data_IF_457528049598
#
_entry.id   IF_457528049598
#
_cell.length_a   1.000
_cell.length_b   1.000
_cell.length_c   1.000
_cell.angle_alpha   90.00
_cell.angle_beta   90.00
_cell.angle_gamma   90.00
#
_symmetry.space_group_name_H-M   'P 1'
#
loop_
_entity.id
_entity.type
_entity.pdbx_description
1 polymer ?
#
# COMPACT_ATOMS: atom_id res chain seq x y z
N UNK A 1 12.83 0.76 -23.73
CA UNK A 1 12.54 -0.29 -22.67
C UNK A 1 11.26 0.77 -21.41
N UNK A 2 10.95 -0.30 -20.62
CA UNK A 2 9.57 0.28 -19.60
C UNK A 2 10.45 0.36 -18.38
N UNK A 3 10.78 1.28 -17.28
CA UNK A 3 11.52 1.38 -15.89
C UNK A 3 9.70 1.32 -15.32
N UNK A 4 9.82 -0.15 -14.25
CA UNK A 4 8.49 -0.18 -13.36
C UNK A 4 9.08 -0.13 -12.45
N UNK A 5 8.48 0.81 -11.13
CA UNK A 5 8.18 0.99 -9.66
C UNK A 5 7.62 0.13 -8.81
N UNK A 6 7.66 -0.63 -7.83
CA UNK A 6 6.60 -0.98 -6.79
C UNK A 6 6.85 -0.49 -5.16
N UNK A 7 6.06 0.05 -4.63
CA UNK A 7 6.31 0.38 -3.24
C UNK A 7 5.03 -0.13 -2.55
N UNK A 8 4.95 0.43 -1.35
CA UNK A 8 3.74 0.13 -0.52
C UNK A 8 3.54 0.77 0.88
N UNK A 9 2.44 1.43 1.23
CA UNK A 9 2.12 2.39 2.56
C UNK A 9 1.08 1.74 3.50
N UNK A 10 1.32 1.64 4.84
CA UNK A 10 0.27 1.10 5.49
C UNK A 10 0.63 -0.25 5.97
N UNK A 11 1.77 -0.89 6.05
CA UNK A 11 1.84 -2.26 6.77
C UNK A 11 1.56 -2.21 7.97
N UNK A 12 2.57 -1.30 8.93
CA UNK A 12 2.06 -1.69 10.22
C UNK A 12 1.30 -1.05 11.19
N UNK A 13 0.75 -0.09 10.69
CA UNK A 13 -0.57 0.29 11.51
C UNK A 13 -1.80 -0.54 11.85
N UNK A 14 -2.18 -0.37 12.62
CA UNK A 14 -3.58 -0.84 13.11
C UNK A 14 -5.17 -0.24 12.71
N UNK A 15 -4.36 0.54 12.09
CA UNK A 15 -6.30 1.31 11.33
C UNK A 15 -6.01 2.09 10.17
N UNK A 16 -6.89 1.52 8.99
CA UNK A 16 -6.72 1.95 7.80
C UNK A 16 -6.31 1.12 6.84
N UNK A 17 -5.93 1.04 5.52
CA UNK A 17 -5.41 -0.19 4.43
C UNK A 17 -4.32 -0.03 4.25
N UNK A 18 -3.79 -0.92 3.58
CA UNK A 18 -2.47 -0.91 3.13
C UNK A 18 -2.60 -0.53 1.73
N UNK A 19 -1.59 -0.04 1.13
CA UNK A 19 -1.84 0.59 -0.40
C UNK A 19 -0.65 0.25 -0.96
N UNK A 20 -0.82 -0.69 -1.90
CA UNK A 20 0.37 -0.02 -3.35
C UNK A 20 0.24 0.39 -4.15
N UNK A 21 1.38 0.85 -4.43
CA UNK A 21 1.76 1.73 -5.80
C UNK A 21 2.70 0.84 -6.62
N UNK A 22 2.26 1.95 -8.32
CA UNK A 22 3.04 1.26 -9.13
C UNK A 22 3.11 2.74 -10.01
N UNK A 23 4.42 2.62 -10.77
CA UNK A 23 4.29 3.60 -11.38
C UNK A 23 5.14 2.99 -12.72
N UNK A 24 5.10 3.30 -14.14
CA UNK A 24 5.70 2.93 -15.31
C UNK A 24 6.04 4.28 -16.00
N UNK A 25 7.50 4.31 -16.38
CA UNK A 25 7.61 5.40 -17.04
C UNK A 25 9.02 4.45 -18.56
N UNK A 26 8.84 5.26 -19.49
CA UNK A 26 10.04 5.48 -20.82
C UNK A 26 10.97 5.56 -19.41
N UNK A 27 12.22 4.40 -19.93
CA UNK A 27 13.67 4.85 -19.26
C UNK A 27 14.23 5.47 -19.44
N UNK A 28 13.95 6.51 -20.68
CA UNK A 28 14.22 7.80 -20.97
C UNK A 28 14.15 9.25 -20.70
N UNK A 29 12.62 8.90 -19.39
CA UNK A 29 11.81 9.71 -18.94
C UNK A 29 12.60 9.38 -17.12
N UNK A 30 13.24 8.89 -17.04
CA UNK A 30 13.68 8.72 -15.32
C UNK A 30 14.52 9.86 -15.11
N UNK A 31 15.08 10.52 -15.60
CA UNK A 31 15.67 11.64 -15.08
C UNK A 31 15.14 12.72 -14.78
N UNK A 32 14.08 13.12 -15.99
CA UNK A 32 12.92 13.48 -15.15
C UNK A 32 12.11 13.67 -13.81
N UNK A 33 12.28 12.39 -13.36
CA UNK A 33 11.64 11.99 -12.07
C UNK A 33 12.69 13.07 -10.96
N UNK A 34 13.91 12.28 -11.36
CA UNK A 34 14.78 13.05 -10.43
C UNK A 34 14.94 14.43 -10.47
N UNK A 35 14.62 15.41 -11.41
CA UNK A 35 14.92 16.87 -11.87
C UNK A 35 13.64 17.23 -11.04
N UNK A 36 12.61 16.92 -11.37
CA UNK A 36 11.14 17.00 -10.22
C UNK A 36 11.73 17.07 -8.76
N UNK A 37 12.40 16.22 -8.46
CA UNK A 37 13.10 16.00 -6.99
C UNK A 37 12.18 14.87 -6.32
N UNK A 38 12.15 14.34 -6.78
CA UNK A 38 11.66 12.56 -6.40
C UNK A 38 12.73 12.12 -5.51
N UNK A 39 12.38 11.54 -4.18
CA UNK A 39 13.14 10.55 -3.77
C UNK A 39 12.62 10.32 -2.15
N UNK A 40 12.73 9.52 -1.49
CA UNK A 40 12.16 9.01 -0.15
C UNK A 40 11.08 9.87 0.36
N UNK A 41 9.73 9.03 0.27
CA UNK A 41 8.73 9.92 0.36
C UNK A 41 8.13 9.85 1.59
N UNK A 42 9.24 10.04 2.88
CA UNK A 42 9.20 10.07 4.38
C UNK A 42 10.28 11.31 4.42
N UNK A 43 11.04 11.49 3.26
CA UNK A 43 12.15 13.24 3.27
C UNK A 43 10.72 14.25 2.22
N UNK A 44 9.74 14.05 2.01
CA UNK A 44 9.29 15.07 1.41
C UNK A 44 8.22 15.59 2.42
N UNK A 45 7.68 17.15 2.18
CA UNK A 45 6.57 17.46 3.16
C UNK A 45 5.20 16.60 2.71
N UNK A 46 4.30 16.63 2.95
CA UNK A 46 2.83 16.19 2.14
C UNK A 46 2.42 17.38 1.22
N UNK A 47 3.11 18.99 1.30
CA UNK A 47 2.66 19.42 0.04
C UNK A 47 3.60 19.24 -1.11
N UNK A 48 4.88 18.89 -1.02
CA UNK A 48 5.78 18.09 -2.14
C UNK A 48 5.27 16.64 -2.47
N UNK A 49 4.38 15.78 -1.59
CA UNK A 49 4.18 14.86 -2.34
C UNK A 49 2.79 14.89 -3.32
N UNK A 50 1.86 15.82 -3.37
CA UNK A 50 0.90 16.38 -3.21
C UNK A 50 1.29 16.94 -4.97
N UNK A 51 2.58 18.05 -5.20
CA UNK A 51 2.58 18.12 -6.51
C UNK A 51 3.69 17.52 -6.88
N UNK A 52 4.01 16.35 -6.95
CA UNK A 52 5.23 15.56 -7.28
C UNK A 52 3.81 14.45 -8.09
N UNK A 53 2.48 14.12 -7.07
CA UNK A 53 1.40 13.02 -7.45
C UNK A 53 0.62 14.41 -8.83
N UNK A 54 0.27 15.38 -8.98
CA UNK A 54 -0.12 15.95 -9.83
C UNK A 54 0.78 16.53 -11.03
N UNK A 55 2.47 16.55 -11.20
CA UNK A 55 3.10 16.55 -12.03
C UNK A 55 2.88 15.54 -12.88
N UNK A 56 3.37 14.42 -11.96
CA UNK A 56 3.46 12.65 -12.55
C UNK A 56 2.08 12.62 -13.50
N UNK A 57 1.04 12.88 -12.87
CA UNK A 57 -0.39 12.98 -13.44
C UNK A 57 -0.68 14.01 -14.92
N UNK A 58 0.34 14.88 -15.42
CA UNK A 58 0.03 15.31 -16.32
C UNK A 58 1.41 14.90 -17.25
N UNK A 59 2.35 14.13 -16.82
CA UNK A 59 3.36 13.84 -17.79
C UNK A 59 2.60 12.01 -18.53
N UNK A 60 1.68 11.99 -17.46
CA UNK A 60 0.90 10.57 -18.61
C UNK A 60 0.07 10.84 -19.39
N UNK A 61 -0.33 12.10 -19.87
CA UNK A 61 -0.96 12.81 -20.43
C UNK A 61 -0.02 13.02 -21.96
N UNK A 62 0.76 13.65 -21.41
CA UNK A 62 1.72 14.08 -22.69
C UNK A 62 2.85 12.89 -23.11
N UNK A 63 2.97 12.25 -22.74
CA UNK A 63 4.37 11.08 -21.92
C UNK A 63 3.65 9.48 -22.14
N UNK A 64 2.43 9.35 -21.75
CA UNK A 64 2.10 7.99 -21.48
C UNK A 64 2.86 6.93 -20.70
N UNK A 65 3.44 7.86 -19.68
CA UNK A 65 3.11 7.35 -18.08
C UNK A 65 2.05 6.63 -17.66
N UNK A 66 2.13 5.68 -16.97
CA UNK A 66 1.24 4.90 -16.18
C UNK A 66 0.82 4.50 -14.45
N UNK A 67 0.47 4.50 -14.21
CA UNK A 67 0.59 4.25 -12.54
C UNK A 67 -0.60 3.01 -12.09
N UNK A 68 -0.43 3.09 -11.29
CA UNK A 68 -1.74 1.84 -10.64
C UNK A 68 -1.51 2.13 -8.92
N UNK A 69 -2.74 2.40 -8.52
CA UNK A 69 -2.69 2.27 -6.85
C UNK A 69 -4.12 0.83 -6.50
N UNK A 70 -3.27 0.04 -5.43
CA UNK A 70 -3.99 -1.25 -5.20
C UNK A 70 -4.66 -0.72 -3.48
N UNK A 71 -5.45 -0.52 -3.25
CA UNK A 71 -5.99 -0.58 -1.90
C UNK A 71 -6.10 -1.30 -1.47
N UNK A 72 -5.68 -2.39 -0.29
CA UNK A 72 -6.30 -3.51 0.42
C UNK A 72 -7.01 -3.23 2.24
N UNK A 73 -7.97 -3.35 1.60
CA UNK A 73 -9.03 -3.34 2.87
C UNK A 73 -8.17 -4.06 4.07
N UNK A 74 -8.79 -3.61 5.49
CA UNK A 74 -8.37 -3.98 6.83
C UNK A 74 -9.48 -5.60 6.79
N UNK A 75 -10.62 -6.00 5.62
CA UNK A 75 -10.64 -6.80 5.69
C UNK A 75 -10.06 -8.43 5.49
N UNK A 76 -9.20 -7.73 4.34
CA UNK A 76 -8.46 -8.09 3.55
C UNK A 76 -6.99 -8.73 4.26
N UNK A 77 -6.82 -7.64 4.85
CA UNK A 77 -5.54 -7.68 5.70
C UNK A 77 -5.60 -8.33 7.07
N UNK A 78 -6.89 -8.67 7.32
CA UNK A 78 -7.11 -10.10 8.52
C UNK A 78 -7.34 -10.84 8.01
N UNK A 79 -8.16 -11.45 6.89
CA UNK A 79 -8.51 -12.51 6.23
C UNK A 79 -7.01 -13.17 6.00
N UNK A 80 -5.90 -12.29 5.13
CA UNK A 80 -4.33 -12.95 5.00
C UNK A 80 -4.10 -13.49 6.48
N UNK A 81 -4.01 -12.99 7.79
CA UNK A 81 -3.45 -13.00 8.76
C UNK A 81 -3.81 -14.16 9.42
N UNK A 82 -4.92 -14.67 9.42
CA UNK A 82 -5.75 -16.16 9.60
C UNK A 82 -5.35 -17.13 8.79
N UNK A 83 -4.87 -16.72 7.61
CA UNK A 83 -4.41 -17.48 6.50
C UNK A 83 -2.66 -17.55 6.51
N UNK A 84 -2.15 -17.40 4.87
CA UNK A 84 -0.96 -17.17 4.94
C UNK A 84 0.34 -15.83 5.10
N UNK A 85 -0.60 -14.98 6.02
CA UNK A 85 0.54 -14.26 6.54
C UNK A 85 0.44 -12.39 5.59
N UNK A 86 0.57 -11.81 6.10
CA UNK A 86 0.95 -10.70 5.55
C UNK A 86 2.19 -10.47 4.23
N UNK A 87 3.25 -10.75 4.55
CA UNK A 87 4.21 -11.26 3.45
C UNK A 87 3.54 -11.66 2.20
N UNK A 88 2.64 -12.88 2.24
CA UNK A 88 1.93 -13.40 1.07
C UNK A 88 0.89 -12.82 0.66
N UNK A 89 0.21 -11.85 1.62
CA UNK A 89 -1.02 -11.08 0.78
C UNK A 89 -0.18 -9.75 0.21
N UNK A 90 1.14 -9.44 0.41
CA UNK A 90 2.11 -8.23 -0.02
C UNK A 90 2.52 -8.59 -1.33
N UNK A 91 2.97 -10.25 -1.17
CA UNK A 91 3.26 -10.73 -2.83
C UNK A 91 1.86 -11.11 -4.22
N UNK A 92 0.70 -10.81 -3.56
CA UNK A 92 -0.50 -11.13 -4.10
C UNK A 92 -0.55 -9.28 -4.72
N UNK A 93 -0.70 -8.54 -3.96
CA UNK A 93 -1.45 -7.01 -3.99
C UNK A 93 0.24 -6.57 -5.17
N UNK A 94 1.22 -6.61 -4.82
CA UNK A 94 2.01 -6.30 -6.30
C UNK A 94 1.64 -7.00 -7.41
N UNK A 95 1.53 -8.52 -7.36
CA UNK A 95 1.04 -9.46 -8.69
C UNK A 95 -0.26 -8.56 -9.47
N UNK A 96 -0.71 -8.19 -8.22
CA UNK A 96 -2.18 -7.86 -8.75
C UNK A 96 -1.66 -6.04 -9.86
N UNK A 97 -0.74 -5.04 -8.94
CA UNK A 97 -0.80 -4.26 -9.96
C UNK A 97 0.15 -4.18 -10.96
N UNK A 98 0.61 -5.51 -11.21
CA UNK A 98 1.99 -5.45 -12.34
C UNK A 98 0.33 -5.97 -13.54
N UNK A 99 -0.13 -7.13 -12.86
CA UNK A 99 -1.11 -7.63 -13.95
C UNK A 99 -2.35 -6.84 -14.55
N UNK A 100 -2.73 -5.65 -13.88
CA UNK A 100 -3.68 -4.57 -14.36
C UNK A 100 -2.67 -3.76 -15.10
N UNK A 101 -1.01 -3.97 -15.85
CA UNK A 101 -0.78 -3.23 -17.18
C UNK A 101 -0.21 -4.31 -17.78
N UNK A 102 -0.60 -5.81 -17.34
CA UNK A 102 0.18 -6.55 -18.09
C UNK A 102 -0.12 -6.56 -19.76
N UNK A 103 -1.55 -5.90 -20.63
CA UNK A 103 -2.08 -5.67 -21.39
C UNK A 103 -1.12 -4.84 -22.32
N UNK A 104 -0.53 -3.80 -21.58
CA UNK A 104 0.04 -2.28 -22.22
C UNK A 104 1.56 -2.29 -21.68
N UNK A 105 1.97 -3.27 -21.41
CA UNK A 105 3.67 -3.45 -20.70
C UNK A 105 3.84 -4.84 -20.85
N UNK A 106 3.98 -5.43 -21.89
CA UNK A 106 4.09 -7.02 -21.76
C UNK A 106 5.67 -7.72 -22.54
N UNK A 107 6.23 -6.34 -22.72
CA UNK A 107 7.45 -6.44 -23.22
C UNK A 107 8.93 -5.28 -23.08
N UNK A 108 9.55 -5.65 -22.73
CA UNK A 108 10.63 -5.11 -22.52
C UNK A 108 10.51 -4.24 -21.26
N UNK A 109 10.68 -4.87 -20.37
CA UNK A 109 10.32 -4.19 -19.10
C UNK A 109 10.80 -4.62 -18.04
N UNK A 110 11.66 -3.24 -16.73
CA UNK A 110 12.87 -3.30 -16.04
C UNK A 110 11.44 -3.44 -14.76
N UNK A 111 11.53 -4.13 -13.89
CA UNK A 111 10.45 -4.18 -12.55
C UNK A 111 11.46 -4.00 -11.71
N UNK A 112 11.37 -3.08 -10.72
CA UNK A 112 11.81 -3.11 -9.32
C UNK A 112 10.63 -3.05 -8.19
N UNK A 113 11.16 -3.87 -7.34
CA UNK A 113 9.98 -3.61 -5.68
C UNK A 113 10.56 -3.36 -4.69
N UNK A 114 9.94 -2.44 -3.60
CA UNK A 114 10.80 -2.37 -2.51
C UNK A 114 10.44 -3.53 -1.83
N UNK A 115 11.71 -4.47 -1.27
CA UNK A 115 11.18 -5.71 -0.49
C UNK A 115 10.43 -5.79 0.98
N UNK A 116 9.60 -6.46 1.05
CA UNK A 116 8.80 -5.93 2.27
C UNK A 116 9.45 -7.89 2.85
N UNK A 117 10.02 -8.57 2.13
CA UNK A 117 10.48 -9.75 2.98
C UNK A 117 12.15 -9.52 3.17
N UNK A 118 12.70 -10.57 4.31
CA UNK A 118 13.68 -10.65 4.23
C UNK A 118 14.55 -10.76 3.71
N UNK A 119 14.43 -11.64 2.61
CA UNK A 119 14.84 -12.15 1.40
C UNK A 119 14.10 -11.48 0.19
N UNK A 120 15.21 -10.08 -0.96
CA UNK A 120 14.21 -9.69 -1.91
C UNK A 120 13.91 -10.76 -2.94
N UNK A 121 15.38 -11.84 -3.47
CA UNK A 121 15.29 -12.53 -4.22
C UNK A 121 13.52 -13.79 -4.65
N UNK A 122 13.79 -13.92 -2.77
CA UNK A 122 12.37 -14.78 -2.82
C UNK A 122 10.91 -14.16 -2.46
N UNK A 123 11.17 -12.69 -2.09
CA UNK A 123 10.06 -11.70 -2.85
C UNK A 123 9.19 -11.75 -3.92
N UNK A 124 10.58 -11.10 -5.06
CA UNK A 124 10.60 -11.02 -6.26
C UNK A 124 9.84 -12.46 -6.96
N UNK A 125 10.73 -13.59 -6.59
CA UNK A 125 10.72 -15.07 -7.29
C UNK A 125 8.91 -15.55 -7.12
N UNK A 126 8.39 -14.79 -5.83
CA UNK A 126 7.22 -15.15 -5.61
C UNK A 126 6.02 -14.34 -6.24
N UNK A 127 6.23 -13.26 -6.39
CA UNK A 127 5.55 -11.97 -7.17
C UNK A 127 5.10 -12.46 -8.76
N UNK A 128 6.36 -13.02 -9.17
CA UNK A 128 6.53 -13.17 -10.86
C UNK A 128 5.82 -14.29 -11.07
N UNK A 129 5.52 -15.52 -9.91
CA UNK A 129 5.16 -16.63 -9.79
C UNK A 129 3.43 -16.64 -10.27
N UNK A 130 3.01 -15.49 -9.89
CA UNK A 130 1.45 -14.42 -10.04
C UNK A 130 1.44 -13.76 -11.07
N UNK A 131 2.59 -13.37 -11.63
CA UNK A 131 2.17 -12.39 -12.51
C UNK A 131 2.03 -12.99 -13.92
N UNK A 132 0.73 -12.89 -14.67
CA UNK A 132 0.17 -13.31 -15.82
C UNK A 132 1.46 -13.56 -16.95
N UNK A 133 1.04 -14.72 -17.75
CA UNK A 133 2.32 -14.99 -18.99
C UNK A 133 4.01 -14.33 -18.93
N UNK A 134 4.41 -14.32 -17.74
CA UNK A 134 5.40 -14.37 -16.97
C UNK A 134 6.33 -15.47 -17.51
N UNK A 135 7.72 -15.59 -18.31
CA UNK A 135 8.28 -14.26 -18.43
C UNK A 135 7.83 -13.95 -19.90
N UNK A 136 8.00 -12.35 -19.22
CA UNK A 136 7.46 -11.62 -21.02
C UNK A 136 8.65 -11.08 -21.42
N UNK A 137 9.11 -10.72 -22.42
CA UNK A 137 9.86 -10.80 -23.81
C UNK A 137 10.52 -9.61 -23.08
N UNK A 138 12.21 -10.20 -23.17
CA UNK A 138 13.11 -8.87 -22.76
C UNK A 138 12.84 -8.01 -21.63
N UNK A 139 12.13 -9.06 -20.71
CA UNK A 139 11.54 -8.50 -19.12
C UNK A 139 12.02 -8.90 -18.04
N UNK A 140 12.63 -8.03 -16.96
CA UNK A 140 13.13 -9.11 -15.93
C UNK A 140 12.43 -8.18 -14.58
N UNK A 141 12.34 -8.77 -13.36
CA UNK A 141 12.05 -8.27 -12.11
C UNK A 141 13.14 -8.38 -11.21
N UNK A 142 13.10 -7.54 -10.27
CA UNK A 142 14.44 -7.68 -9.14
C UNK A 142 13.55 -6.99 -7.92
N UNK A 143 13.96 -7.57 -6.90
CA UNK A 143 13.53 -6.79 -5.23
C UNK A 143 14.97 -6.19 -4.81
N UNK A 144 14.82 -4.85 -3.81
CA UNK A 144 15.81 -4.59 -2.90
C UNK A 144 15.48 -3.67 -1.74
N UNK A 145 15.82 -4.10 -0.82
CA UNK A 145 15.34 -3.23 0.44
C UNK A 145 15.68 -1.66 -0.14
N UNK A 146 15.01 -1.17 0.73
CA UNK A 146 14.78 0.15 0.86
C UNK A 146 15.40 0.93 -1.21
N UNK A 147 14.08 -0.13 -2.09
CA UNK A 147 14.73 0.39 -3.22
C UNK A 147 13.94 1.94 -3.81
N UNK A 148 12.89 2.84 -2.55
CA UNK A 148 12.03 3.58 -2.82
C UNK A 148 13.26 4.76 -2.85
N UNK A 149 14.32 4.92 -1.48
CA UNK A 149 15.92 5.79 -2.11
C UNK A 149 16.68 5.21 -2.47
N UNK A 150 16.68 4.48 -3.71
CA UNK A 150 17.99 4.04 -4.63
C UNK A 150 17.13 4.59 -6.06
N UNK A 151 15.80 4.21 -6.53
CA UNK A 151 15.18 4.61 -7.90
C UNK A 151 14.45 5.31 -7.90
N UNK A 152 14.22 6.25 -8.16
CA UNK A 152 13.39 7.12 -8.36
C UNK A 152 11.70 6.70 -8.97
N UNK A 153 11.87 5.58 -9.66
CA UNK A 153 10.73 5.47 -9.87
C UNK A 153 9.70 4.70 -8.93
N UNK A 154 10.49 3.44 -8.12
CA UNK A 154 10.08 3.10 -7.01
C UNK A 154 9.77 4.18 -5.99
N UNK A 155 10.83 5.32 -5.57
CA UNK A 155 10.12 6.35 -4.68
C UNK A 155 9.04 7.18 -5.58
N UNK A 156 8.63 7.33 -6.56
CA UNK A 156 7.29 7.81 -7.53
C UNK A 156 6.21 6.69 -6.87
N UNK A 157 6.39 5.79 -6.77
CA UNK A 157 5.17 4.45 -6.32
C UNK A 157 5.01 4.70 -4.90
N UNK A 158 6.38 5.04 -4.60
CA UNK A 158 6.03 4.85 -2.11
C UNK A 158 5.23 6.19 -2.15
N UNK A 159 5.63 7.73 -2.88
CA UNK A 159 4.56 8.87 -2.97
C UNK A 159 3.26 8.40 -3.26
N UNK A 160 3.00 7.41 -4.52
CA UNK A 160 1.62 7.35 -4.56
C UNK A 160 0.74 6.55 -3.83
N UNK A 161 1.44 5.72 -3.21
CA UNK A 161 0.63 4.80 -1.83
C UNK A 161 0.65 5.87 -0.72
N UNK A 162 1.91 6.38 -0.45
CA UNK A 162 1.39 7.29 0.65
C UNK A 162 0.36 8.33 0.76
N UNK A 163 0.51 9.14 -0.58
CA UNK A 163 -0.37 9.95 -0.57
C UNK A 163 -1.68 9.64 -0.80
N UNK A 164 -1.80 8.33 -1.51
CA UNK A 164 -3.40 8.35 -1.50
C UNK A 164 -3.61 7.33 0.18
N UNK A 165 -3.42 6.76 0.76
CA UNK A 165 -3.41 6.07 1.97
C UNK A 165 -3.69 7.63 2.94
N UNK A 166 -3.12 8.49 2.93
CA UNK A 166 -3.04 9.56 3.62
C UNK A 166 -4.75 10.40 3.40
N UNK A 167 -4.92 10.34 2.44
CA UNK A 167 -6.19 10.99 1.67
C UNK A 167 -7.29 9.87 2.60
N UNK A 168 -7.23 8.65 2.57
CA UNK A 168 -7.85 7.83 3.18
C UNK A 168 -8.04 7.72 4.62
N UNK A 169 -6.83 8.11 5.15
CA UNK A 169 -7.12 7.97 6.40
C UNK A 169 -7.33 9.46 7.05
N UNK A 170 -7.71 10.93 6.33
CA UNK A 170 -7.99 11.99 6.50
C UNK A 170 -9.79 11.52 6.43
N UNK A 171 -10.30 10.84 5.24
CA UNK A 171 -11.70 10.97 4.82
C UNK A 171 -12.30 10.01 5.83
N UNK A 172 -11.41 9.22 6.76
CA UNK A 172 -12.02 8.26 8.08
C UNK A 172 -11.85 9.10 8.85
N UNK A 173 -11.23 10.15 9.15
CA UNK A 173 -11.38 11.56 10.16
C UNK A 173 -13.12 11.94 10.07
N UNK A 174 -13.04 12.74 9.14
CA UNK A 174 -14.13 13.25 8.40
C UNK A 174 -15.60 12.59 9.26
N UNK A 175 -15.53 11.14 8.39
CA UNK A 175 -16.58 10.51 8.54
C UNK A 175 -16.97 10.23 10.15
N UNK A 176 -15.80 9.91 11.05
CA UNK A 176 -16.09 9.56 12.45
C UNK A 176 -16.23 10.82 13.21
N UNK A 177 -15.45 11.72 12.29
CA UNK A 177 -16.21 13.95 12.97
C UNK A 177 -15.29 13.97 13.80
N UNK A 178 -13.40 13.10 14.14
CA UNK A 178 -12.76 13.24 14.80
C UNK A 178 -11.04 12.76 14.31
N UNK A 179 -10.44 13.25 14.14
CA UNK A 179 -9.03 13.02 14.22
C UNK A 179 -8.97 11.77 14.50
N UNK A 180 -8.09 10.34 13.59
CA UNK A 180 -7.95 8.76 13.80
C UNK A 180 -6.01 9.06 13.89
N UNK A 181 -5.21 10.09 13.99
CA UNK A 181 -3.92 10.11 13.62
C UNK A 181 -3.39 9.58 12.62
N UNK A 182 -2.55 8.87 12.35
CA UNK A 182 -1.66 8.21 11.19
C UNK A 182 -1.89 6.99 11.33
N UNK A 183 -2.75 6.13 12.02
CA UNK A 183 -3.15 4.90 12.45
C UNK A 183 -2.21 3.60 12.59
N UNK A 184 -0.86 4.57 13.02
CA UNK A 184 -0.07 3.47 14.02
C UNK A 184 -0.13 3.60 15.61
N UNK A 185 0.01 2.13 15.75
CA UNK A 185 -0.12 2.18 17.37
C UNK A 185 0.60 2.89 17.99
N UNK A 186 1.85 3.67 17.60
CA UNK A 186 3.11 4.57 18.26
C UNK A 186 2.44 5.86 18.08
N UNK A 187 1.30 6.03 17.86
CA UNK A 187 0.46 7.71 17.25
C UNK A 187 -0.17 8.07 18.33
N UNK A 188 0.48 9.21 18.97
CA UNK A 188 -0.76 9.77 20.15
C UNK A 188 -2.09 9.75 19.86
N UNK A 189 -2.70 10.60 18.91
CA UNK A 189 -3.82 10.52 18.14
C UNK A 189 -4.58 9.30 17.84
N UNK A 190 -3.32 8.63 17.62
CA UNK A 190 -4.59 6.75 17.07
C UNK A 190 -4.61 5.94 18.78
N UNK A 191 -3.86 6.56 19.47
CA UNK A 191 -4.10 5.78 20.76
C UNK A 191 -5.05 6.39 21.62
N UNK A 192 -5.31 7.70 21.18
CA UNK A 192 -6.22 8.50 22.05
C UNK A 192 -7.65 7.86 21.66
N UNK A 193 -7.88 7.73 20.46
CA UNK A 193 -9.39 7.31 19.83
C UNK A 193 -9.64 5.90 19.83
N UNK A 194 -8.70 4.67 20.05
CA UNK A 194 -8.80 3.58 19.99
C UNK A 194 -10.13 3.10 21.25
N UNK A 195 -10.01 3.55 22.04
CA UNK A 195 -11.32 3.59 23.10
C UNK A 195 -12.65 3.98 22.36
N UNK A 196 -12.54 5.02 21.60
CA UNK A 196 -13.93 5.09 20.57
C UNK A 196 -14.67 4.16 19.48
N UNK A 197 -13.28 3.33 19.06
CA UNK A 197 -13.06 2.62 17.48
C UNK A 197 -13.57 1.74 18.15
N UNK A 198 -12.67 0.73 18.98
CA UNK A 198 -12.63 -0.64 19.93
C UNK A 198 -14.29 -1.01 20.59
N UNK A 199 -15.33 -0.99 20.24
CA UNK A 199 -16.76 -1.35 20.41
C UNK A 199 -17.59 -2.51 20.42
N UNK A 200 -18.59 -2.65 21.40
CA UNK A 200 -19.25 -3.86 21.75
C UNK A 200 -20.21 -3.33 20.67
N UNK A 201 -20.95 -4.78 19.62
CA UNK A 201 -20.46 -5.72 19.66
C UNK A 201 -19.29 -6.12 19.21
N UNK A 202 -19.48 -4.73 17.92
CA UNK A 202 -17.90 -5.58 17.20
C UNK A 202 -16.98 -4.09 16.80
N UNK A 203 -15.30 -3.99 17.16
CA UNK A 203 -14.52 -3.02 16.59
C UNK A 203 -15.10 -2.40 15.39
N UNK A 204 -14.71 -0.94 15.40
CA UNK A 204 -14.79 -0.57 14.11
C UNK A 204 -14.31 -1.40 13.05
N UNK A 205 -14.94 -1.48 11.15
CA UNK A 205 -14.41 -2.12 10.20
C UNK A 205 -13.22 -1.70 9.80
N UNK A 206 -13.21 0.04 9.74
CA UNK A 206 -11.82 0.36 9.61
C UNK A 206 -10.46 -0.11 10.55
N UNK A 207 -10.49 -0.24 11.54
CA UNK A 207 -10.01 -1.36 12.61
C UNK A 207 -9.11 -2.88 12.00
N UNK A 208 -7.78 -3.03 12.20
CA UNK A 208 -7.37 -4.09 11.44
C UNK A 208 -7.66 -5.35 13.38
N UNK A 209 -8.67 -6.41 13.01
CA UNK A 209 -8.42 -6.26 14.52
C UNK A 209 -7.60 -7.66 15.33
N UNK A 210 -7.19 -8.65 13.72
CA UNK A 210 -6.30 -9.43 13.95
C UNK A 210 -4.96 -8.93 14.12
N UNK A 211 -4.77 -7.53 14.52
CA UNK A 211 -3.22 -6.64 15.09
C UNK A 211 -3.49 -6.79 16.39
N UNK A 212 -2.30 -6.90 17.65
CA UNK A 212 -2.40 -7.28 18.56
C UNK A 212 -2.29 -6.14 19.81
N UNK A 213 -2.09 -4.91 18.95
CA UNK A 213 -3.11 -3.59 20.05
C UNK A 213 -4.43 -3.46 19.70
N UNK A 214 -5.09 -4.04 19.17
CA UNK A 214 -6.52 -4.27 18.98
C UNK A 214 -7.00 -5.28 19.52
N UNK A 215 -6.48 -6.49 20.00
CA UNK A 215 -6.67 -7.43 20.46
C UNK A 215 -6.61 -7.49 21.82
N UNK A 216 -5.25 -6.77 22.39
CA UNK A 216 -5.42 -6.11 23.70
C UNK A 216 -6.04 -5.05 24.22
N UNK A 217 -6.66 -4.17 23.65
CA UNK A 217 -7.35 -3.60 23.78
C UNK A 217 -8.89 -3.59 23.75
N UNK A 218 -9.34 -4.62 22.97
CA UNK A 218 -10.42 -5.28 23.55
C UNK A 218 -10.81 -6.47 24.36
N UNK A 219 -9.61 -6.99 24.74
CA UNK A 219 -9.87 -7.98 25.90
C UNK A 219 -9.54 -6.63 27.19
N UNK A 220 -8.80 -6.03 27.34
CA UNK A 220 -8.73 -4.97 28.28
C UNK A 220 -10.69 -4.07 28.91
N UNK A 221 -10.95 -4.11 27.75
CA UNK A 221 -12.04 -3.32 27.82
C UNK A 221 -13.37 -4.46 28.34
N UNK A 222 -13.43 -5.37 27.61
CA UNK A 222 -14.75 -6.90 27.42
C UNK A 222 -14.28 -7.55 27.78
N UNK A 223 -13.09 -8.05 28.82
CA UNK A 223 -12.76 -9.13 29.42
C UNK A 223 -13.32 -10.50 28.33
N UNK A 224 -13.23 -10.13 27.49
CA UNK A 224 -13.47 -11.14 26.30
C UNK A 224 -12.51 -11.43 25.25
N UNK A 225 -12.48 -12.78 24.48
CA UNK A 225 -11.84 -12.92 23.44
C UNK A 225 -11.98 -11.53 22.41
N UNK A 226 -11.70 -11.03 21.72
CA UNK A 226 -11.76 -10.15 20.44
C UNK A 226 -12.26 -11.01 19.27
N UNK A 227 -13.84 -10.24 18.88
CA UNK A 227 -14.36 -11.02 17.30
C UNK A 227 -13.05 -11.45 16.36
N UNK A 228 -13.57 -12.69 15.78
CA UNK A 228 -13.00 -13.15 14.43
C UNK A 228 -13.68 -12.57 13.40
N UNK A 229 -13.15 -11.49 12.07
CA UNK A 229 -13.86 -11.18 10.70
C UNK A 229 -13.82 -12.63 9.98
N UNK A 230 -14.93 -12.78 10.21
CA UNK A 230 -15.55 -14.01 9.27
C UNK A 230 -16.36 -13.38 7.65
N UNK A 231 -17.18 -13.68 6.91
CA UNK A 231 -17.41 -13.06 5.68
C UNK A 231 -19.00 -12.64 5.87
N UNK A 232 -19.16 -13.07 6.68
CA UNK A 232 -20.93 -12.92 7.40
C UNK A 232 -21.00 -11.87 7.99
N UNK A 233 -19.91 -11.00 8.64
CA UNK A 233 -20.22 -9.82 9.36
C UNK A 233 -19.59 -8.48 8.27
N UNK A 234 -19.35 -8.53 7.24
CA UNK A 234 -19.39 -7.79 6.08
C UNK A 234 -20.51 -7.21 5.80
N UNK A 235 -21.43 -6.43 6.77
CA UNK A 235 -22.62 -5.52 6.85
C UNK A 235 -22.31 -4.17 6.87
N UNK A 236 -20.92 -3.53 7.23
CA UNK A 236 -20.97 -1.99 6.79
C UNK A 236 -19.65 -2.33 5.86
N UNK A 237 -20.78 -1.09 4.62
CA UNK A 237 -20.06 -0.97 3.45
C UNK A 237 -18.74 -0.41 3.76
N UNK A 238 -17.49 -0.65 3.16
CA UNK A 238 -16.43 -0.41 3.62
C UNK A 238 -16.49 0.69 2.98
N UNK A 239 -15.62 1.76 3.21
CA UNK A 239 -14.98 3.35 2.86
C UNK A 239 -14.27 3.31 1.23
N UNK A 240 -13.89 2.14 0.70
CA UNK A 240 -13.55 1.94 -0.71
C UNK A 240 -14.20 1.00 -1.08
N UNK A 241 -15.92 0.52 -1.39
CA UNK A 241 -16.31 0.36 -2.13
C UNK A 241 -16.79 1.41 -3.09
#
# INVERSE_FOLDING_TARGET
MWRVGLDEAGRGPCLGPLVVGLCAVPNDDVALLVEAGVKDSKDLSIKKRLQLVEWYKQQMKSRGWKYVVNICSPQRIDAALSGDGLNILEVDLFAECINSLSEQLSENVSILADACDVNPQRFSDRIIARVKNWPWQQSEMESLHKADSIDPVVGMSSIFAKVTRDELIEKLSQQVGFSVGSGYPSDPNTKKILDKLVTSPLPHSELRWSWATIKNKWAEKYDTPPPIRNDSINIQSTLFD
#
